data_IF_165839710496
#
_entry.id   IF_165839710496
#
_cell.length_a   1.000
_cell.length_b   1.000
_cell.length_c   1.000
_cell.angle_alpha   90.00
_cell.angle_beta   90.00
_cell.angle_gamma   90.00
#
_symmetry.space_group_name_H-M   'P 1'
#
loop_
_entity.id
_entity.type
_entity.pdbx_description
1 polymer ?
#
# COMPACT_ATOMS: atom_id res chain seq x y z
N UNK A 1 3.06 14.81 -1.08
CA UNK A 1 2.47 14.09 -0.91
C UNK A 1 1.20 13.74 -0.37
N UNK A 2 0.19 13.31 -0.08
CA UNK A 2 -0.25 12.40 0.36
C UNK A 2 -0.57 10.57 -0.10
N UNK A 3 0.09 10.07 0.99
CA UNK A 3 0.59 8.88 0.64
C UNK A 3 0.22 8.16 1.43
N UNK A 4 -0.87 6.74 0.79
CA UNK A 4 -1.44 5.37 1.93
C UNK A 4 -0.07 4.28 2.09
N UNK A 5 0.19 3.67 2.94
CA UNK A 5 1.24 2.79 3.22
C UNK A 5 0.72 1.38 3.47
N UNK A 6 0.58 0.65 2.67
CA UNK A 6 0.02 -0.94 3.13
C UNK A 6 1.25 -1.47 3.88
N UNK A 7 0.63 -3.40 4.18
CA UNK A 7 0.82 -4.05 5.25
C UNK A 7 2.99 -4.13 4.35
N UNK A 8 3.12 -4.49 3.02
CA UNK A 8 4.37 -4.94 2.71
C UNK A 8 5.37 -4.01 2.81
N UNK A 9 5.24 -2.82 3.11
CA UNK A 9 6.35 -1.95 3.32
C UNK A 9 6.38 -1.90 4.64
N UNK A 10 6.00 -2.22 5.56
CA UNK A 10 6.62 -2.37 6.96
C UNK A 10 7.20 -3.58 7.05
N UNK A 11 6.73 -4.51 6.22
CA UNK A 11 6.89 -6.10 6.21
C UNK A 11 8.62 -6.01 5.78
N UNK A 12 8.60 -5.36 4.53
CA UNK A 12 10.04 -5.43 4.10
C UNK A 12 10.81 -4.42 4.75
N UNK A 13 10.55 -3.88 5.77
CA UNK A 13 11.32 -3.20 6.64
C UNK A 13 12.08 -4.07 7.87
N UNK A 14 10.75 -4.53 8.26
CA UNK A 14 11.38 -5.77 9.47
C UNK A 14 11.94 -6.73 8.99
N UNK A 15 11.34 -7.35 7.78
CA UNK A 15 12.01 -8.54 7.84
C UNK A 15 13.67 -8.70 7.31
N UNK A 16 14.13 -9.99 7.42
CA UNK A 16 15.45 -10.72 8.02
C UNK A 16 16.09 -10.24 6.22
N UNK A 17 17.40 -9.62 6.13
CA UNK A 17 18.46 -9.65 4.86
C UNK A 17 17.43 -10.67 4.28
N UNK A 18 16.92 -10.33 2.97
CA UNK A 18 16.88 -11.88 1.72
C UNK A 18 17.97 -12.64 1.26
N UNK A 19 17.93 -13.69 0.95
CA UNK A 19 19.15 -14.00 -0.12
C UNK A 19 19.11 -13.90 -1.45
N UNK A 20 17.70 -13.70 -1.81
CA UNK A 20 17.42 -13.30 -3.65
C UNK A 20 17.92 -12.24 -3.60
N UNK A 21 19.01 -11.98 -5.00
CA UNK A 21 19.23 -10.16 -5.28
C UNK A 21 18.37 -9.38 -5.29
N UNK A 22 17.11 -9.62 -5.38
CA UNK A 22 15.87 -8.70 -5.92
C UNK A 22 15.08 -8.42 -4.95
N UNK A 23 14.97 -9.26 -4.47
CA UNK A 23 14.48 -9.03 -2.72
C UNK A 23 15.14 -7.92 -2.54
N UNK A 24 16.37 -8.45 -2.03
CA UNK A 24 17.56 -7.83 -1.08
C UNK A 24 17.36 -6.16 -1.49
N UNK A 25 18.04 -6.26 -2.81
CA UNK A 25 18.05 -5.06 -3.04
C UNK A 25 16.39 -3.43 -3.20
N UNK A 26 15.26 -4.56 -3.05
CA UNK A 26 13.84 -3.80 -2.97
C UNK A 26 14.24 -3.43 -0.97
N UNK A 27 14.85 -4.24 -0.42
CA UNK A 27 14.63 -4.15 0.79
C UNK A 27 15.45 -2.62 1.75
N UNK A 28 16.64 -2.87 0.64
CA UNK A 28 17.31 -1.68 0.89
C UNK A 28 16.52 -0.08 0.23
N UNK A 29 16.17 -0.39 -1.09
CA UNK A 29 15.40 0.88 -1.30
C UNK A 29 14.54 1.64 -0.83
N UNK A 30 13.15 0.35 -0.08
CA UNK A 30 12.52 0.35 0.79
C UNK A 30 13.26 1.13 1.62
N UNK A 31 14.03 1.01 2.96
CA UNK A 31 14.78 1.86 3.83
C UNK A 31 15.18 2.96 3.96
N UNK A 32 16.02 3.11 2.48
CA UNK A 32 16.52 4.09 2.33
C UNK A 32 15.92 5.30 1.93
N UNK A 33 14.05 4.98 1.23
CA UNK A 33 13.03 5.55 1.30
C UNK A 33 12.25 6.13 2.38
N UNK A 34 12.33 4.98 3.25
CA UNK A 34 11.75 5.16 4.54
C UNK A 34 12.45 5.94 5.41
N UNK A 35 13.71 6.07 5.74
CA UNK A 35 14.71 7.07 6.19
C UNK A 35 15.05 8.33 5.77
N UNK A 36 15.19 8.73 4.39
CA UNK A 36 15.33 9.64 4.32
C UNK A 36 14.04 10.23 3.03
N UNK A 37 13.00 9.74 2.70
CA UNK A 37 12.10 10.64 2.05
C UNK A 37 11.10 10.86 2.50
N UNK A 38 10.64 10.06 3.51
CA UNK A 38 9.01 9.78 4.23
C UNK A 38 8.94 10.91 4.95
N UNK A 39 10.05 11.97 5.43
CA UNK A 39 9.70 13.12 6.08
C UNK A 39 9.08 14.27 5.47
N UNK A 40 9.20 14.11 3.97
CA UNK A 40 8.54 14.86 3.08
C UNK A 40 7.50 14.55 2.44
N UNK A 41 6.51 13.29 3.16
CA UNK A 41 5.17 13.22 2.47
C UNK A 41 4.30 13.70 3.81
N UNK A 42 3.09 13.48 3.97
CA UNK A 42 1.67 12.94 4.74
C UNK A 42 1.74 11.44 4.88
N UNK A 43 1.89 10.70 6.09
CA UNK A 43 1.71 9.02 5.46
C UNK A 43 0.35 8.71 5.96
N UNK A 44 -0.35 7.89 5.66
CA UNK A 44 -1.70 7.28 6.15
C UNK A 44 -1.48 6.12 5.94
N UNK A 45 -2.43 5.43 7.20
CA UNK A 45 -2.65 3.99 6.73
C UNK A 45 -4.06 3.47 7.33
N UNK A 46 -4.23 2.64 7.56
CA UNK A 46 -5.74 1.88 8.17
C UNK A 46 -5.46 0.83 9.21
N UNK A 47 -7.11 0.60 9.50
CA UNK A 47 -7.37 -0.72 10.70
C UNK A 47 -7.02 -1.65 10.10
N UNK A 48 -6.94 -1.97 8.20
CA UNK A 48 -7.15 -3.26 8.29
C UNK A 48 -5.69 -3.42 7.66
N UNK A 49 -5.05 -2.25 7.15
CA UNK A 49 -3.47 -2.19 7.81
C UNK A 49 -2.66 -3.03 9.10
N UNK A 50 -3.06 -2.23 9.74
CA UNK A 50 -2.91 -2.65 11.07
C UNK A 50 -3.23 -4.24 11.76
N UNK A 51 -4.44 -4.81 11.66
CA UNK A 51 -4.66 -5.94 11.33
C UNK A 51 -3.83 -7.19 10.65
N UNK A 52 -3.89 -6.83 9.24
CA UNK A 52 -2.19 -7.90 8.83
C UNK A 52 -0.88 -7.56 9.51
N UNK A 53 -1.08 -6.14 9.72
CA UNK A 53 0.71 -6.13 10.54
C UNK A 53 0.79 -6.58 11.80
N UNK A 54 -0.22 -6.92 12.49
CA UNK A 54 -0.38 -7.55 13.80
C UNK A 54 -0.28 -9.27 13.45
N UNK A 55 -0.88 -9.70 12.64
CA UNK A 55 -0.69 -10.99 12.28
C UNK A 55 1.08 -11.91 12.09
N UNK A 56 0.83 -13.45 12.71
CA UNK A 56 1.70 -13.82 12.14
C UNK A 56 2.84 -14.07 13.49
N UNK A 57 4.21 -14.04 13.50
CA UNK A 57 5.40 -13.97 14.19
C UNK A 57 5.37 -12.80 15.09
N UNK A 58 5.34 -13.03 16.53
CA UNK A 58 4.75 -11.89 17.49
C UNK A 58 5.75 -10.79 17.50
N UNK A 59 6.83 -10.75 17.22
CA UNK A 59 8.31 -9.98 17.35
C UNK A 59 8.45 -9.31 15.89
N UNK A 60 8.24 -9.92 14.57
CA UNK A 60 7.93 -9.08 13.75
C UNK A 60 6.57 -8.41 13.49
N UNK A 61 5.07 -8.57 14.17
CA UNK A 61 4.39 -8.16 14.38
C UNK A 61 4.37 -7.07 15.20
N UNK A 62 4.64 -6.74 16.27
CA UNK A 62 5.05 -5.44 17.17
C UNK A 62 6.02 -4.57 16.52
N UNK A 63 6.95 -4.77 15.76
CA UNK A 63 8.21 -4.21 14.65
C UNK A 63 7.58 -3.59 13.97
N UNK A 64 6.15 -3.94 13.08
CA UNK A 64 5.76 -3.21 12.02
C UNK A 64 4.48 -2.27 12.74
N UNK A 65 4.14 -2.73 13.67
CA UNK A 65 3.26 -1.93 14.30
C UNK A 65 3.77 -0.72 14.29
N UNK A 66 5.04 -0.66 15.14
CA UNK A 66 5.92 0.42 16.07
C UNK A 66 6.06 1.22 14.46
N UNK A 67 6.22 0.59 13.38
CA UNK A 67 6.82 1.74 11.92
C UNK A 67 5.09 2.04 11.82
N UNK A 68 4.04 1.95 11.85
CA UNK A 68 2.95 2.61 11.53
C UNK A 68 1.94 2.91 12.51
N UNK A 69 2.66 3.29 13.57
CA UNK A 69 2.02 3.81 14.99
C UNK A 69 1.57 5.46 14.57
N UNK A 70 2.89 6.36 13.80
CA UNK A 70 3.04 7.56 14.01
C UNK A 70 1.86 7.55 12.76
N UNK A 71 1.31 7.29 11.71
CA UNK A 71 1.21 7.52 10.65
C UNK A 71 -0.60 7.48 11.00
N UNK A 72 -1.25 8.59 10.60
CA UNK A 72 -2.57 9.11 10.34
C UNK A 72 -3.44 7.92 10.12
N UNK A 73 -4.49 7.44 10.86
CA UNK A 73 -5.43 6.02 10.19
C UNK A 73 -6.60 6.78 9.77
N UNK A 74 -6.94 6.21 8.59
CA UNK A 74 -7.90 7.15 7.66
C UNK A 74 -9.00 5.69 7.94
N UNK A 75 -9.99 6.37 7.95
CA UNK A 75 -11.54 5.45 8.12
C UNK A 75 -11.88 4.51 7.01
N UNK A 76 -12.29 3.35 7.28
CA UNK A 76 -12.85 2.12 6.43
C UNK A 76 -14.38 2.25 6.39
N UNK A 77 -14.11 3.11 5.66
CA UNK A 77 -16.10 3.54 5.25
C UNK A 77 -17.03 2.71 4.81
N UNK A 78 -18.62 2.88 4.31
CA UNK A 78 -19.26 2.31 3.78
C UNK A 78 -19.04 2.86 2.39
N UNK A 79 -18.73 3.77 1.86
CA UNK A 79 -17.64 4.06 0.78
C UNK A 79 -17.35 3.26 -0.09
N UNK A 80 -16.02 3.23 1.31
CA UNK A 80 -14.59 2.70 1.06
C UNK A 80 -14.88 0.90 0.51
N UNK A 81 -15.90 0.29 1.59
CA UNK A 81 -16.37 -0.96 1.41
C UNK A 81 -16.79 -1.21 0.24
N UNK A 82 -17.94 -0.45 -0.20
CA UNK A 82 -19.11 -0.39 -1.63
C UNK A 82 -17.75 -0.65 -2.68
N UNK A 83 -16.59 0.27 -3.05
CA UNK A 83 -15.34 0.65 -4.08
C UNK A 83 -14.69 -0.74 -3.88
N UNK A 84 -14.41 -1.31 -2.70
CA UNK A 84 -13.40 -2.41 -2.30
C UNK A 84 -14.35 -3.82 -3.43
N UNK A 85 -15.97 -3.77 -2.64
CA UNK A 85 -16.87 -4.95 -3.37
C UNK A 85 -16.52 -4.51 -4.90
N UNK A 86 -17.27 -3.36 -5.67
CA UNK A 86 -16.95 -3.43 -7.07
C UNK A 86 -15.62 -3.72 -6.99
N UNK A 87 -14.55 -3.50 -6.87
CA UNK A 87 -12.97 -4.25 -7.75
C UNK A 87 -13.28 -5.74 -7.60
N UNK A 88 -14.00 -6.48 -6.56
CA UNK A 88 -13.76 -7.47 -6.75
C UNK A 88 -14.67 -8.49 -7.58
N UNK A 89 -15.85 -7.76 -7.58
CA UNK A 89 -17.38 -8.03 -8.32
C UNK A 89 -16.99 -8.06 -10.01
N UNK A 90 -16.18 -7.23 -10.25
CA UNK A 90 -16.10 -6.90 -11.34
C UNK A 90 -14.37 -7.55 -11.68
N UNK A 91 -13.88 -8.29 -10.92
CA UNK A 91 -13.02 -9.52 -10.99
C UNK A 91 -11.62 -9.16 -11.60
N UNK A 92 -11.15 -7.65 -11.20
CA UNK A 92 -10.11 -7.04 -11.38
C UNK A 92 -9.13 -7.80 -10.26
N UNK A 93 -9.62 -7.72 -9.07
CA UNK A 93 -8.61 -9.16 -8.54
C UNK A 93 -9.31 -10.03 -7.88
N UNK A 94 -8.99 -10.96 -7.61
CA UNK A 94 -9.07 -12.22 -7.02
C UNK A 94 -9.96 -12.01 -5.95
N UNK A 95 -11.17 -12.75 -5.86
CA UNK A 95 -12.07 -13.32 -4.63
C UNK A 95 -11.39 -13.51 -3.29
N UNK A 96 -10.32 -13.75 -3.10
CA UNK A 96 -9.14 -13.76 -1.69
C UNK A 96 -8.32 -12.48 -1.53
N UNK A 97 -8.36 -11.30 -2.65
CA UNK A 97 -8.03 -10.27 -2.56
C UNK A 97 -8.67 -9.53 -1.96
N UNK A 98 -9.42 -9.34 -0.95
CA UNK A 98 -10.37 -8.52 -0.16
C UNK A 98 -9.52 -7.45 0.20
N UNK A 99 -8.81 -7.75 1.36
CA UNK A 99 -7.48 -6.67 1.81
C UNK A 99 -7.13 -5.58 0.58
N UNK A 100 -6.55 -6.40 -0.61
CA UNK A 100 -5.74 -5.18 -1.28
C UNK A 100 -6.82 -4.66 -2.04
N UNK A 101 -7.99 -4.92 -2.36
CA UNK A 101 -9.06 -4.14 -2.80
C UNK A 101 -9.54 -3.13 -1.88
N UNK A 102 -9.38 -3.62 -0.82
CA UNK A 102 -9.84 -2.29 0.75
C UNK A 102 -8.94 -1.26 0.73
N UNK A 103 -7.37 -1.73 0.30
CA UNK A 103 -6.41 -1.08 0.35
C UNK A 103 -6.30 0.23 -0.99
N UNK A 104 -6.50 -0.16 -1.95
CA UNK A 104 -6.71 0.13 -2.77
C UNK A 104 -8.54 1.47 -2.68
N UNK A 105 -9.55 1.04 -2.36
CA UNK A 105 -10.55 1.74 -1.93
C UNK A 105 -10.40 2.38 -0.96
N UNK A 106 -9.73 2.27 -0.02
CA UNK A 106 -9.26 3.30 0.33
C UNK A 106 -8.64 4.63 0.12
N UNK A 107 -7.22 4.54 -0.41
CA UNK A 107 -6.12 5.57 -1.09
C UNK A 107 -7.09 6.53 -2.01
N UNK A 108 -8.50 5.76 -3.06
CA UNK A 108 -8.99 6.01 -3.67
C UNK A 108 -9.92 6.92 -2.79
N UNK A 109 -10.84 6.51 -2.35
CA UNK A 109 -11.87 7.39 -1.90
C UNK A 109 -11.53 8.64 -0.92
N UNK A 110 -10.55 8.84 0.08
CA UNK A 110 -9.58 9.17 0.41
C UNK A 110 -8.82 10.46 -0.26
N UNK A 111 -8.92 10.30 -1.37
CA UNK A 111 -8.50 11.23 -2.39
C UNK A 111 -6.47 10.93 -2.21
N UNK A 112 -5.95 10.12 -2.22
CA UNK A 112 -4.84 10.13 -1.92
C UNK A 112 -4.16 10.19 -3.06
N UNK A 113 -2.51 11.36 -2.63
CA UNK A 113 -2.07 11.09 -4.00
C UNK A 113 -1.43 10.29 -4.63
N UNK A 114 -0.57 8.95 -4.06
CA UNK A 114 -0.49 7.62 -3.81
C UNK A 114 -0.45 6.50 -3.08
N UNK A 115 -0.19 5.33 -3.61
CA UNK A 115 -0.65 3.30 -2.71
C UNK A 115 0.60 3.25 -2.69
N UNK A 116 1.58 3.32 -1.88
CA UNK A 116 2.67 2.57 -1.64
C UNK A 116 2.25 1.38 -1.52
N UNK A 117 3.14 0.41 -2.25
CA UNK A 117 3.01 -1.00 -2.05
C UNK A 117 4.67 -1.75 -3.06
N UNK A 118 4.79 -2.73 -2.23
CA UNK A 118 5.64 -3.97 -3.06
C UNK A 118 4.57 -5.13 -2.93
N UNK A 119 3.33 -5.24 -3.59
CA UNK A 119 2.57 -6.08 -3.89
C UNK A 119 2.85 -6.37 -5.29
N UNK A 120 3.47 -7.13 -5.81
CA UNK A 120 3.65 -7.05 -7.31
C UNK A 120 2.65 -7.87 -8.27
N UNK A 121 2.12 -8.80 -7.49
CA UNK A 121 0.95 -10.13 -7.79
C UNK A 121 -0.14 -8.91 -8.31
N UNK A 122 -0.85 -7.74 -7.34
CA UNK A 122 -1.85 -7.68 -7.12
C UNK A 122 -2.04 -6.22 -7.44
N UNK A 123 -0.83 -5.13 -6.68
CA UNK A 123 -0.89 -3.99 -7.09
C UNK A 123 -0.12 -3.51 -7.51
N UNK A 124 1.08 -4.22 -7.77
CA UNK A 124 1.96 -2.45 -8.71
C UNK A 124 2.53 -4.13 -9.73
N UNK A 125 1.10 -3.95 -10.53
CA UNK A 125 0.85 -5.08 -11.94
C UNK A 125 0.10 -3.27 -12.77
N UNK A 126 0.51 -3.43 -14.12
CA UNK A 126 0.13 -2.49 -15.19
C UNK A 126 -1.03 -3.20 -15.42
N UNK A 127 -1.46 -4.19 -16.08
CA UNK A 127 -2.57 -4.62 -16.79
C UNK A 127 -3.51 -3.92 -15.33
N UNK A 128 -3.60 -4.62 -14.04
CA UNK A 128 -4.17 -4.94 -12.85
C UNK A 128 -4.74 -2.92 -12.31
N UNK A 129 -3.77 -2.45 -12.62
CA UNK A 129 -3.96 -0.36 -12.67
C UNK A 129 -4.66 -0.14 -13.78
N UNK A 130 -4.17 -0.86 -15.04
CA UNK A 130 -5.45 0.32 -16.03
C UNK A 130 -6.99 -0.36 -15.27
N UNK A 131 -6.91 -1.68 -15.22
CA UNK A 131 -8.26 -2.24 -14.78
C UNK A 131 -9.06 -1.51 -13.76
N UNK A 132 -8.44 -1.25 -12.67
CA UNK A 132 -8.68 -0.32 -11.36
C UNK A 132 -8.89 1.23 -11.62
N UNK A 133 -8.37 1.84 -12.86
CA UNK A 133 -8.14 3.15 -13.39
C UNK A 133 -9.72 3.24 -13.96
N UNK A 134 -10.02 2.42 -15.05
CA UNK A 134 -11.35 2.60 -15.65
C UNK A 134 -12.39 2.24 -15.19
N UNK A 135 -12.33 1.32 -14.19
CA UNK A 135 -13.16 0.81 -12.91
C UNK A 135 -13.55 2.17 -12.03
N UNK A 136 -12.17 3.03 -11.43
CA UNK A 136 -12.28 4.46 -10.73
C UNK A 136 -13.17 5.34 -11.65
N UNK A 137 -12.54 5.85 -12.62
CA UNK A 137 -13.45 6.55 -13.39
C UNK A 137 -14.74 6.81 -13.97
N UNK A 138 -15.44 4.91 -14.14
CA UNK A 138 -16.96 5.07 -14.51
C UNK A 138 -17.20 5.08 -12.67
N UNK A 139 -17.01 4.86 -11.65
CA UNK A 139 -17.40 5.55 -10.24
C UNK A 139 -17.37 7.20 -9.73
N UNK A 140 -17.02 7.84 -10.88
CA UNK A 140 -16.53 9.14 -10.52
C UNK A 140 -15.33 9.30 -9.44
N UNK A 141 -14.19 8.41 -9.53
CA UNK A 141 -13.29 8.33 -8.49
C UNK A 141 -11.77 8.73 -9.39
N UNK A 142 -10.66 9.71 -8.98
CA UNK A 142 -9.71 9.24 -9.51
C UNK A 142 -8.49 8.41 -8.52
N UNK A 143 -7.91 7.56 -9.38
CA UNK A 143 -6.98 6.20 -8.58
C UNK A 143 -5.82 6.53 -8.67
N UNK A 144 -5.28 7.07 -7.29
CA UNK A 144 -4.14 7.34 -7.10
C UNK A 144 -3.12 6.38 -7.74
N UNK A 145 -1.71 6.89 -7.40
CA UNK A 145 -0.39 6.40 -8.03
C UNK A 145 -0.24 5.24 -7.55
N UNK A 146 -0.24 4.16 -8.13
CA UNK A 146 0.55 2.58 -7.17
C UNK A 146 1.75 2.31 -7.89
N UNK A 147 2.72 2.54 -6.55
CA UNK A 147 4.18 2.30 -6.92
C UNK A 147 4.78 2.33 -5.78
N UNK A 148 6.11 1.86 -5.63
CA UNK A 148 7.21 1.29 -5.54
C UNK A 148 7.59 2.44 -4.54
N UNK A 149 8.64 2.27 -3.66
CA UNK A 149 9.13 2.92 -2.65
C UNK A 149 10.54 3.36 -3.78
N UNK A 150 10.82 2.87 -4.65
CA UNK A 150 11.78 3.14 -5.62
C UNK A 150 11.00 4.53 -6.37
N UNK A 151 10.02 4.85 -7.20
CA UNK A 151 8.99 5.08 -7.76
C UNK A 151 9.16 6.71 -7.23
N UNK A 152 9.25 6.58 -5.97
CA UNK A 152 8.93 8.29 -4.70
C UNK A 152 10.19 8.69 -4.24
N UNK A 153 11.35 7.74 -4.70
CA UNK A 153 13.04 8.02 -4.65
C UNK A 153 13.02 9.70 -5.19
N UNK A 154 12.60 10.67 -4.56
CA UNK A 154 13.15 11.85 -5.57
C UNK A 154 14.75 11.82 -5.74
N UNK A 155 15.08 12.33 -6.67
CA UNK A 155 16.29 12.54 -7.23
C UNK A 155 17.22 13.42 -5.83
N UNK A 156 17.96 12.97 -4.90
CA UNK A 156 18.43 13.34 -4.19
C UNK A 156 19.92 13.60 -4.54
N UNK A 157 19.87 14.82 -4.93
CA UNK A 157 20.52 15.56 -5.32
C UNK A 157 21.60 16.30 -4.26
#
# INVERSE_FOLDING_TARGET
MRIFVETTIPSYLVARPARDVVQMARQQITRDWWERCRGAHELFTSQIVLDEAGAGDAALASARLELLAPLELLEVSDSVLAFARKILDGGILPPDADRDAAHVATATIHRLDALLSLNFRHLVNASIQTCLRRLALREGYDLPAICTPEALMDDIQ
#
